data_IF_874523064888
#
_entry.id   IF_874523064888
#
_cell.length_a   1.000
_cell.length_b   1.000
_cell.length_c   1.000
_cell.angle_alpha   90.00
_cell.angle_beta   90.00
_cell.angle_gamma   90.00
#
_symmetry.space_group_name_H-M   'P 1'
#
loop_
_entity.id
_entity.type
_entity.pdbx_description
1 polymer ?
#
# COMPACT_ATOMS: atom_id res chain seq x y z
N UNK A 1 -1.11 -11.83 -14.99
CA UNK A 1 -0.85 -10.26 -14.63
C UNK A 1 -1.86 -10.29 -13.78
N UNK A 2 -1.45 -9.28 -12.57
CA UNK A 2 -2.28 -9.24 -11.63
C UNK A 2 -3.32 -7.87 -12.41
N UNK A 3 -4.78 -7.99 -11.70
CA UNK A 3 -5.74 -7.30 -12.35
C UNK A 3 -5.46 -6.27 -11.16
N UNK A 4 -4.82 -5.72 -10.21
CA UNK A 4 -4.68 -4.44 -9.58
C UNK A 4 -3.41 -3.84 -9.96
N UNK A 5 -3.21 -3.07 -11.02
CA UNK A 5 -2.16 -2.37 -11.44
C UNK A 5 -1.87 -0.82 -10.92
N UNK A 6 -1.27 0.10 -11.63
CA UNK A 6 -1.34 1.45 -10.89
C UNK A 6 -2.84 2.02 -10.30
N UNK A 7 -3.78 1.56 -9.81
CA UNK A 7 -4.72 1.51 -9.33
C UNK A 7 -4.81 2.64 -7.59
N UNK A 8 -5.22 3.60 -8.26
CA UNK A 8 -4.43 4.14 -6.48
C UNK A 8 -6.34 3.45 -5.43
N UNK A 9 -5.91 3.07 -4.36
CA UNK A 9 -6.41 2.87 -3.25
C UNK A 9 -6.02 2.74 -1.63
N UNK A 10 -6.78 4.41 -1.09
CA UNK A 10 -7.12 4.30 0.19
C UNK A 10 -8.02 3.08 0.98
N UNK A 11 -6.74 2.42 2.08
CA UNK A 11 -8.08 1.54 2.83
C UNK A 11 -7.39 1.56 4.05
N UNK A 12 -8.52 1.06 5.08
CA UNK A 12 -7.64 0.88 6.45
C UNK A 12 -8.71 -0.51 7.04
N UNK A 13 -7.51 -0.44 7.88
CA UNK A 13 -7.45 -2.47 8.53
C UNK A 13 -7.45 -2.14 9.74
N UNK A 14 -8.34 -2.97 10.49
CA UNK A 14 -8.40 -3.07 11.77
C UNK A 14 -8.44 -4.76 12.13
N UNK A 15 -8.31 -5.11 13.35
CA UNK A 15 -8.35 -6.44 14.23
C UNK A 15 -9.70 -7.18 14.17
N UNK A 16 -10.44 -8.15 14.69
CA UNK A 16 -11.52 -8.70 14.74
C UNK A 16 -12.51 -8.33 15.74
N UNK A 17 -12.65 -6.77 15.52
CA UNK A 17 -13.73 -6.44 15.39
C UNK A 17 -14.92 -6.72 15.42
N UNK A 18 -15.88 -7.57 15.83
CA UNK A 18 -17.31 -7.50 15.40
C UNK A 18 -18.39 -6.66 15.28
N UNK A 19 -19.14 -6.48 14.15
CA UNK A 19 -20.28 -5.17 14.25
C UNK A 19 -21.03 -6.21 14.02
N UNK A 20 -22.71 -5.96 14.48
CA UNK A 20 -23.88 -6.13 13.77
C UNK A 20 -23.91 -5.70 12.61
N UNK A 21 -25.22 -6.09 11.82
CA UNK A 21 -25.27 -5.81 10.22
C UNK A 21 -25.67 -4.16 10.45
N UNK A 22 -26.95 -3.98 11.71
CA UNK A 22 -26.87 -2.57 11.56
C UNK A 22 -25.74 -1.17 11.90
N UNK A 23 -25.01 -1.63 12.97
CA UNK A 23 -23.73 -1.20 13.47
C UNK A 23 -22.67 -0.80 11.98
N UNK A 24 -22.43 -1.69 11.42
CA UNK A 24 -21.79 -1.77 10.00
C UNK A 24 -22.65 -0.96 9.15
N UNK A 25 -23.65 -0.85 8.79
CA UNK A 25 -24.94 -0.26 7.78
C UNK A 25 -24.77 1.31 8.09
N UNK A 26 -24.62 1.61 9.44
CA UNK A 26 -24.87 2.79 10.26
C UNK A 26 -23.71 3.88 9.83
N UNK A 27 -22.33 2.96 10.21
CA UNK A 27 -21.08 3.15 9.58
C UNK A 27 -20.86 3.33 8.41
N UNK A 28 -21.41 2.78 7.66
CA UNK A 28 -21.15 2.74 6.03
C UNK A 28 -21.91 4.13 5.50
N UNK A 29 -23.16 4.51 6.06
CA UNK A 29 -24.37 5.50 5.95
C UNK A 29 -23.53 6.58 5.65
N UNK A 30 -22.67 7.01 7.21
CA UNK A 30 -22.01 8.14 7.50
C UNK A 30 -20.57 8.25 7.02
N UNK A 31 -19.70 7.35 6.31
CA UNK A 31 -19.07 7.23 5.79
C UNK A 31 -18.91 7.69 4.20
N UNK A 32 -20.03 7.26 3.49
CA UNK A 32 -20.46 7.63 2.13
C UNK A 32 -20.94 8.99 2.31
N UNK A 33 -21.53 9.24 3.37
CA UNK A 33 -22.15 10.79 3.25
C UNK A 33 -21.13 12.20 3.34
N UNK A 34 -20.00 11.16 3.81
CA UNK A 34 -18.41 12.22 3.93
C UNK A 34 -18.07 12.09 2.66
N UNK A 35 -18.25 10.81 1.80
CA UNK A 35 -17.77 11.10 0.95
C UNK A 35 -18.21 11.57 -0.22
N UNK A 36 -19.16 11.12 -0.14
CA UNK A 36 -20.20 12.72 -0.65
C UNK A 36 -19.22 14.45 -0.62
N UNK A 37 -19.64 14.57 0.44
CA UNK A 37 -19.27 15.60 0.46
C UNK A 37 -17.27 16.09 0.34
N UNK A 38 -17.16 15.20 -0.16
CA UNK A 38 -15.42 15.53 -0.56
C UNK A 38 -15.34 15.58 -2.18
N UNK A 39 -16.19 14.66 -2.96
CA UNK A 39 -16.83 14.99 -4.20
C UNK A 39 -17.78 13.79 -4.41
N UNK A 40 -19.00 14.22 -5.12
CA UNK A 40 -20.36 13.75 -5.66
C UNK A 40 -19.81 12.43 -6.02
N UNK A 41 -18.69 12.19 -6.80
CA UNK A 41 -18.13 11.43 -7.74
C UNK A 41 -17.29 9.97 -6.82
N UNK A 42 -17.91 10.12 -5.57
CA UNK A 42 -17.09 9.13 -4.70
C UNK A 42 -18.08 8.09 -4.51
N UNK A 43 -19.67 8.79 -5.04
CA UNK A 43 -20.53 7.75 -4.03
C UNK A 43 -22.06 8.04 -4.83
N UNK A 44 -22.06 8.42 -5.99
CA UNK A 44 -22.84 8.43 -6.87
C UNK A 44 -22.88 7.59 -7.62
N UNK A 45 -24.45 6.94 -7.93
CA UNK A 45 -25.11 5.60 -8.36
C UNK A 45 -24.03 4.89 -8.29
N UNK A 46 -24.51 4.20 -6.76
CA UNK A 46 -23.10 2.94 -6.23
C UNK A 46 -24.30 1.94 -6.37
N UNK A 47 -23.72 0.48 -6.85
CA UNK A 47 -24.49 -0.70 -7.41
C UNK A 47 -24.07 -1.44 -6.63
N UNK A 48 -24.38 -2.76 -5.67
CA UNK A 48 -24.09 -3.51 -5.04
C UNK A 48 -23.64 -4.38 -5.89
N UNK A 49 -22.62 -5.43 -5.64
CA UNK A 49 -22.63 -7.11 -6.30
C UNK A 49 -23.17 -7.97 -5.59
N UNK A 50 -23.56 -7.62 -4.58
CA UNK A 50 -24.07 -8.60 -3.14
C UNK A 50 -25.20 -9.10 -3.42
N UNK A 51 -26.26 -7.98 -3.66
CA UNK A 51 -27.22 -8.57 -4.15
C UNK A 51 -27.60 -8.26 -5.98
N UNK A 52 -27.42 -9.67 -6.89
CA UNK A 52 -28.29 -9.36 -8.02
C UNK A 52 -28.26 -8.36 -9.28
N UNK A 53 -27.76 -8.33 -10.18
CA UNK A 53 -27.88 -7.64 -11.76
C UNK A 53 -28.15 -6.41 -11.68
N UNK A 54 -26.97 -5.51 -11.28
CA UNK A 54 -26.84 -4.12 -11.70
C UNK A 54 -27.69 -3.28 -11.26
N UNK A 55 -28.73 -3.77 -9.98
CA UNK A 55 -29.47 -2.58 -9.45
C UNK A 55 -28.90 -1.58 -8.51
N UNK A 56 -29.49 -0.22 -9.10
CA UNK A 56 -29.05 1.00 -8.24
C UNK A 56 -28.95 0.62 -6.64
N UNK A 57 -28.02 0.40 -5.91
CA UNK A 57 -28.21 0.45 -4.04
C UNK A 57 -28.70 1.00 -3.47
N UNK A 58 -30.04 0.37 -2.48
CA UNK A 58 -30.22 1.51 -1.76
C UNK A 58 -29.47 1.33 -0.16
N UNK A 59 -29.14 2.74 -0.64
CA UNK A 59 -27.85 3.10 0.45
C UNK A 59 -28.65 3.92 1.78
N UNK A 60 -29.78 3.86 1.73
CA UNK A 60 -30.23 3.94 3.15
C UNK A 60 -30.03 2.96 4.03
N UNK A 61 -29.60 3.81 5.62
CA UNK A 61 -29.42 2.42 6.54
C UNK A 61 -30.33 0.61 6.23
N UNK A 62 -31.30 1.03 6.28
CA UNK A 62 -32.12 -0.19 5.96
C UNK A 62 -31.61 -1.03 4.97
N UNK A 63 -31.53 -0.49 3.90
CA UNK A 63 -30.95 -1.06 2.27
C UNK A 63 -29.67 -1.62 2.95
N UNK A 64 -29.13 -0.87 3.34
CA UNK A 64 -27.54 -1.57 3.63
C UNK A 64 -27.71 -2.27 4.93
N UNK A 65 -28.35 -2.69 5.46
CA UNK A 65 -28.83 -3.50 6.28
C UNK A 65 -29.20 -4.86 5.63
N UNK A 66 -29.97 -4.77 4.72
CA UNK A 66 -30.45 -6.06 3.66
C UNK A 66 -28.99 -6.21 2.96
N UNK A 67 -28.31 -5.70 2.01
CA UNK A 67 -27.14 -5.65 1.75
C UNK A 67 -25.93 -6.73 2.41
N UNK A 68 -25.53 -6.25 3.76
CA UNK A 68 -24.76 -6.53 4.64
C UNK A 68 -24.78 -8.11 4.92
N UNK A 69 -26.25 -8.07 5.40
CA UNK A 69 -26.83 -9.46 5.21
C UNK A 69 -27.06 -10.56 4.56
N UNK A 70 -27.14 -10.11 3.27
CA UNK A 70 -27.40 -10.89 1.73
C UNK A 70 -25.68 -10.98 1.69
N UNK A 71 -24.93 -10.01 2.23
CA UNK A 71 -23.32 -10.32 2.02
C UNK A 71 -23.10 -11.39 2.52
N UNK A 72 -23.17 -11.85 3.55
CA UNK A 72 -22.91 -12.55 4.58
C UNK A 72 -22.57 -14.13 4.10
N UNK A 73 -21.09 -14.34 4.62
CA UNK A 73 -20.62 -15.27 4.14
C UNK A 73 -20.68 -16.52 4.87
N UNK A 74 -20.96 -17.44 4.23
CA UNK A 74 -21.17 -18.78 4.40
C UNK A 74 -20.00 -19.58 4.60
N UNK A 75 -19.07 -18.76 4.25
CA UNK A 75 -17.47 -19.70 4.68
C UNK A 75 -16.41 -18.89 5.56
N UNK A 76 -17.05 -18.03 6.25
CA UNK A 76 -16.09 -16.99 7.24
C UNK A 76 -16.72 -17.91 8.66
N UNK A 77 -16.52 -18.68 8.97
CA UNK A 77 -16.68 -19.22 10.38
C UNK A 77 -16.63 -20.92 10.37
N UNK A 78 -16.38 -21.57 11.37
CA UNK A 78 -16.35 -22.61 11.02
C UNK A 78 -17.59 -23.21 11.71
N UNK A 79 -17.69 -24.70 11.70
CA UNK A 79 -19.46 -25.35 12.21
C UNK A 79 -20.01 -25.32 13.56
N UNK A 80 -18.77 -25.16 14.48
CA UNK A 80 -18.90 -25.00 15.67
C UNK A 80 -18.89 -23.25 16.49
N UNK A 81 -18.72 -22.17 16.31
CA UNK A 81 -18.62 -21.34 16.32
C UNK A 81 -19.37 -20.23 15.51
N UNK A 82 -20.15 -19.45 15.88
CA UNK A 82 -21.18 -18.28 15.22
C UNK A 82 -19.63 -17.01 15.52
N UNK A 83 -19.11 -16.31 14.03
CA UNK A 83 -20.70 -16.09 12.79
C UNK A 83 -20.21 -15.42 11.59
N UNK A 84 -20.16 -15.42 10.21
CA UNK A 84 -20.09 -14.98 9.40
C UNK A 84 -20.18 -13.59 9.66
N UNK A 85 -18.97 -13.06 8.43
CA UNK A 85 -18.28 -11.22 8.07
C UNK A 85 -18.91 -11.45 7.22
N UNK A 86 -19.17 -10.17 7.00
CA UNK A 86 -19.73 -9.22 5.70
C UNK A 86 -18.28 -9.04 4.76
N UNK A 87 -18.68 -9.11 3.41
CA UNK A 87 -18.20 -8.73 2.35
C UNK A 87 -18.99 -8.20 1.14
N UNK A 88 -19.06 -6.99 1.34
CA UNK A 88 -19.98 -5.63 0.43
C UNK A 88 -18.56 -5.04 -1.08
N UNK A 89 -19.29 -4.83 -2.47
CA UNK A 89 -18.49 -3.99 -3.10
C UNK A 89 -19.75 -3.05 -3.76
N UNK A 90 -19.77 -1.69 -3.48
CA UNK A 90 -20.35 -1.08 -4.01
C UNK A 90 -19.40 -0.37 -5.14
N UNK A 91 -19.62 -0.12 -6.71
CA UNK A 91 -19.29 -0.18 -7.41
C UNK A 91 -20.10 1.08 -8.51
N UNK A 92 -19.93 2.01 -8.84
CA UNK A 92 -20.82 2.90 -10.04
C UNK A 92 -21.24 2.30 -11.05
N UNK A 93 -22.88 2.32 -11.02
CA UNK A 93 -23.42 1.99 -11.83
C UNK A 93 -22.89 2.47 -14.03
N UNK A 94 -21.86 3.01 -13.66
CA UNK A 94 -21.93 3.56 -15.47
C UNK A 94 -20.45 2.63 -15.28
N UNK A 95 -19.77 2.14 -14.38
CA UNK A 95 -18.81 0.71 -14.90
C UNK A 95 -17.55 1.47 -14.81
N UNK A 96 -17.39 3.20 -14.14
CA UNK A 96 -16.53 3.36 -14.18
C UNK A 96 -15.83 2.46 -12.79
N UNK A 97 -14.14 2.85 -12.71
CA UNK A 97 -13.23 1.85 -11.87
C UNK A 97 -13.18 2.49 -10.46
N UNK A 98 -14.32 3.38 -10.18
CA UNK A 98 -14.26 3.62 -8.69
C UNK A 98 -14.78 2.33 -7.86
N UNK A 99 -14.58 2.09 -6.51
CA UNK A 99 -15.19 1.36 -5.72
C UNK A 99 -15.13 1.40 -4.04
N UNK A 100 -15.73 1.31 -3.50
CA UNK A 100 -16.05 1.26 -2.21
C UNK A 100 -15.97 -0.33 -1.89
N UNK A 101 -15.56 -0.65 -0.51
CA UNK A 101 -15.08 -1.90 -0.64
C UNK A 101 -15.24 -2.20 1.01
N UNK A 102 -16.15 -3.07 1.63
CA UNK A 102 -16.07 -3.48 3.08
C UNK A 102 -15.77 -4.99 3.40
N UNK A 103 -14.93 -5.41 4.38
CA UNK A 103 -14.93 -6.73 4.89
C UNK A 103 -15.03 -6.55 6.10
N UNK A 104 -16.29 -6.70 6.86
CA UNK A 104 -16.44 -6.87 7.96
C UNK A 104 -16.42 -8.18 9.10
N UNK A 105 -16.22 -8.08 10.39
CA UNK A 105 -16.23 -9.41 11.25
C UNK A 105 -15.08 -10.49 10.36
N UNK A 106 -14.21 -10.19 9.59
CA UNK A 106 -13.44 -11.33 8.99
C UNK A 106 -12.23 -11.89 10.29
N UNK A 107 -11.85 -13.23 10.39
CA UNK A 107 -10.65 -12.99 11.32
C UNK A 107 -9.33 -12.94 11.09
N UNK A 108 -8.73 -12.82 11.89
CA UNK A 108 -6.95 -12.24 11.87
C UNK A 108 -6.20 -13.30 10.61
N UNK A 109 -6.83 -14.81 10.86
CA UNK A 109 -6.47 -15.70 10.18
C UNK A 109 -6.74 -16.41 8.68
N UNK A 110 -8.10 -15.66 8.16
CA UNK A 110 -8.12 -15.26 6.72
C UNK A 110 -7.61 -13.94 6.21
N UNK A 111 -8.22 -12.96 6.79
CA UNK A 111 -7.85 -11.50 6.05
C UNK A 111 -8.60 -10.71 7.51
N UNK A 112 -7.99 -9.39 8.14
CA UNK A 112 -8.07 -8.52 8.55
C UNK A 112 -9.40 -7.82 8.47
N UNK A 113 -10.02 -7.38 9.07
CA UNK A 113 -11.16 -6.47 8.48
C UNK A 113 -10.50 -5.30 8.33
N UNK A 114 -11.40 -4.45 7.33
CA UNK A 114 -10.93 -3.75 6.29
C UNK A 114 -12.60 -3.07 5.66
N UNK A 115 -11.95 -1.45 5.10
CA UNK A 115 -12.38 -0.78 4.62
C UNK A 115 -11.67 -0.26 3.22
N UNK A 116 -12.09 0.04 2.07
CA UNK A 116 -11.29 0.53 0.84
C UNK A 116 -12.04 1.33 -0.11
N UNK A 117 -11.60 2.48 -0.80
CA UNK A 117 -11.71 3.24 -1.64
C UNK A 117 -10.67 3.31 -2.96
N UNK A 118 -11.35 2.42 -4.12
CA UNK A 118 -10.64 2.48 -4.70
C UNK A 118 -10.83 3.78 -5.89
N UNK A 119 -9.76 4.38 -6.68
CA UNK A 119 -9.92 5.34 -7.47
C UNK A 119 -9.33 5.16 -8.90
N UNK A 120 -9.84 5.89 -9.88
CA UNK A 120 -9.71 5.13 -11.22
C UNK A 120 -8.16 5.43 -11.58
N UNK A 121 -8.06 4.56 -12.53
CA UNK A 121 -6.55 4.50 -13.03
C UNK A 121 -6.32 6.42 -13.93
N UNK A 122 -5.18 5.92 -14.29
CA UNK A 122 -4.75 7.48 -15.14
C UNK A 122 -5.51 7.76 -16.50
N UNK A 123 -5.17 6.26 -16.92
CA UNK A 123 -5.97 5.66 -18.41
C UNK A 123 -7.48 5.82 -18.43
N UNK A 124 -8.33 5.81 -17.38
CA UNK A 124 -9.56 5.64 -16.82
C UNK A 124 -10.51 6.99 -16.66
N UNK A 125 -9.30 7.57 -16.12
CA UNK A 125 -9.59 9.05 -16.20
C UNK A 125 -11.05 10.08 -17.27
N UNK A 126 -11.81 10.61 -16.81
CA UNK A 126 -12.40 11.45 -17.79
C UNK A 126 -12.04 12.80 -17.35
N UNK A 127 -12.05 14.19 -18.62
CA UNK A 127 -11.87 15.53 -17.51
C UNK A 127 -12.55 15.97 -16.38
N UNK A 128 -14.11 15.54 -16.20
CA UNK A 128 -14.59 15.49 -15.26
C UNK A 128 -14.12 14.92 -13.89
N UNK A 129 -13.32 13.83 -13.94
CA UNK A 129 -12.85 12.93 -12.60
C UNK A 129 -11.38 12.95 -12.52
N UNK A 130 -10.91 14.08 -13.44
CA UNK A 130 -8.98 13.84 -13.42
C UNK A 130 -9.04 14.60 -11.55
N UNK A 131 -9.85 15.48 -11.30
CA UNK A 131 -9.62 16.15 -10.03
C UNK A 131 -9.34 14.59 -8.51
N UNK A 132 -10.33 13.73 -8.72
CA UNK A 132 -10.07 12.29 -7.94
C UNK A 132 -8.89 12.12 -8.01
N UNK A 133 -7.77 12.20 -8.76
CA UNK A 133 -6.29 11.81 -8.31
C UNK A 133 -5.77 13.08 -7.76
N UNK A 134 -6.35 14.03 -7.48
CA UNK A 134 -5.53 15.51 -6.53
C UNK A 134 -5.13 14.99 -5.05
N UNK A 135 -3.90 15.39 -5.19
CA UNK A 135 -3.50 14.54 -3.78
C UNK A 135 -4.45 15.20 -2.63
N UNK A 136 -5.31 16.08 -2.59
CA UNK A 136 -6.07 16.54 -1.34
C UNK A 136 -7.31 15.61 -1.02
N UNK A 137 -7.84 15.25 -2.39
CA UNK A 137 -8.64 14.02 -2.09
C UNK A 137 -8.43 13.09 -1.44
N UNK A 138 -7.13 12.36 -1.94
CA UNK A 138 -6.46 11.66 -1.16
C UNK A 138 -6.36 11.49 0.42
N UNK A 139 -5.86 12.21 0.77
CA UNK A 139 -5.84 12.75 1.80
C UNK A 139 -6.98 12.89 2.69
N UNK A 140 -8.22 13.33 2.27
CA UNK A 140 -9.78 13.74 2.36
C UNK A 140 -10.42 12.42 3.01
N UNK A 141 -9.84 11.46 1.63
CA UNK A 141 -10.88 10.33 1.97
C UNK A 141 -9.53 9.54 2.71
N UNK A 142 -8.32 9.39 3.30
CA UNK A 142 -7.99 8.96 4.46
C UNK A 142 -8.41 9.37 5.45
N UNK A 143 -8.69 10.69 5.69
CA UNK A 143 -9.04 11.05 7.42
C UNK A 143 -10.66 10.47 7.45
N UNK A 144 -11.28 10.66 6.14
CA UNK A 144 -12.71 10.00 6.50
C UNK A 144 -13.03 8.63 7.27
N UNK A 145 -11.90 7.72 6.50
CA UNK A 145 -11.49 6.08 6.93
C UNK A 145 -11.06 6.81 8.15
N UNK A 146 -10.14 7.34 8.39
CA UNK A 146 -9.77 7.88 10.15
C UNK A 146 -10.99 7.98 10.53
N UNK A 147 -12.15 8.62 10.68
CA UNK A 147 -12.53 8.86 11.45
C UNK A 147 -14.18 7.79 11.52
N UNK A 148 -14.01 7.26 10.80
CA UNK A 148 -15.20 6.33 10.60
C UNK A 148 -15.41 4.96 11.23
N UNK A 149 -13.77 4.00 10.58
CA UNK A 149 -13.53 3.27 10.99
C UNK A 149 -12.63 2.69 12.21
N UNK A 150 -12.05 4.02 12.84
CA UNK A 150 -10.80 3.74 13.62
C UNK A 150 -9.91 2.66 13.18
N UNK A 151 -9.31 2.54 12.22
CA UNK A 151 -8.28 1.71 11.30
C UNK A 151 -7.40 1.56 12.62
N UNK A 152 -6.98 0.42 12.96
CA UNK A 152 -5.21 0.57 13.43
C UNK A 152 -4.05 0.80 12.37
N UNK A 153 -4.38 0.33 11.32
CA UNK A 153 -3.78 0.44 9.86
C UNK A 153 -4.17 1.50 8.95
N UNK A 154 -4.05 2.19 8.13
CA UNK A 154 -4.27 2.45 6.83
C UNK A 154 -3.35 3.32 6.12
N UNK A 155 -3.69 3.27 5.05
CA UNK A 155 -2.57 3.38 3.13
C UNK A 155 -3.50 3.83 2.55
N UNK A 156 -2.83 5.00 1.71
CA UNK A 156 -3.42 5.20 0.42
C UNK A 156 -1.85 4.69 -0.40
N UNK A 157 -2.00 3.82 -1.52
CA UNK A 157 -0.98 3.52 -2.17
C UNK A 157 -1.57 2.85 -3.78
N UNK A 158 -0.83 2.58 -4.21
CA UNK A 158 -0.56 1.98 -5.49
C UNK A 158 -0.19 0.58 -5.61
N UNK A 159 -0.34 -0.47 -6.69
CA UNK A 159 -0.07 -1.63 -7.16
C UNK A 159 1.50 -1.95 -6.79
N UNK A 160 2.15 -0.65 -7.37
CA UNK A 160 3.51 -0.58 -7.55
C UNK A 160 4.36 -0.54 -6.26
N UNK A 161 3.45 0.23 -5.38
CA UNK A 161 4.28 0.55 -4.21
C UNK A 161 4.12 -0.66 -3.28
N UNK A 162 3.01 -1.45 -3.43
CA UNK A 162 2.95 -2.84 -2.47
C UNK A 162 3.75 -3.51 -2.60
N UNK A 163 4.52 -4.18 -4.43
CA UNK A 163 5.00 -4.82 -4.53
C UNK A 163 7.01 -4.86 -4.41
N UNK A 164 6.91 -3.49 -4.31
CA UNK A 164 8.30 -3.32 -3.72
C UNK A 164 8.80 -3.74 -2.25
N UNK A 165 7.37 -4.15 -1.24
CA UNK A 165 7.86 -3.86 0.73
C UNK A 165 8.07 -5.57 0.56
N UNK A 166 7.77 -6.68 0.02
CA UNK A 166 7.62 -7.82 0.00
C UNK A 166 7.06 -8.19 1.88
N UNK A 167 6.27 -7.26 2.03
CA UNK A 167 5.73 -7.73 3.68
C UNK A 167 4.91 -8.61 4.43
N UNK A 168 5.27 -8.94 4.83
CA UNK A 168 4.30 -9.93 6.30
C UNK A 168 2.84 -9.58 6.22
N UNK A 169 1.99 -10.88 6.72
CA UNK A 169 0.77 -10.35 6.86
C UNK A 169 0.82 -9.56 8.64
N UNK A 170 -0.14 -8.69 8.43
CA UNK A 170 0.00 -7.57 9.79
C UNK A 170 0.98 -6.75 9.81
N UNK A 171 1.66 -6.80 8.83
CA UNK A 171 2.36 -5.31 8.79
C UNK A 171 2.30 -4.30 8.30
N UNK A 172 2.62 -2.88 8.41
CA UNK A 172 2.26 -1.80 7.89
C UNK A 172 2.50 -1.86 6.68
N UNK A 173 1.63 -1.49 5.50
CA UNK A 173 2.11 -1.36 4.46
C UNK A 173 1.96 0.15 4.00
N UNK A 174 3.42 0.96 3.49
CA UNK A 174 3.76 1.62 3.26
C UNK A 174 3.00 2.32 1.73
N UNK A 175 2.46 3.72 1.80
CA UNK A 175 1.72 4.25 0.91
C UNK A 175 2.51 5.33 0.63
N UNK A 176 1.89 6.20 -0.35
CA UNK A 176 2.38 7.62 0.08
C UNK A 176 1.47 8.29 1.22
N UNK A 177 0.53 8.12 1.56
CA UNK A 177 -0.06 8.13 2.88
C UNK A 177 0.07 7.30 3.43
N UNK A 178 1.01 6.92 4.83
CA UNK A 178 0.36 5.53 5.85
C UNK A 178 -0.32 5.81 6.97
N UNK A 179 -1.17 5.67 7.62
CA UNK A 179 -1.42 5.63 9.38
C UNK A 179 -1.30 4.60 9.83
N UNK A 180 -1.06 4.53 11.34
CA UNK A 180 -1.02 3.74 12.40
C UNK A 180 -1.65 4.09 13.42
N UNK A 181 -1.97 3.58 14.34
CA UNK A 181 -2.68 3.55 15.70
C UNK A 181 -1.60 3.87 16.81
N UNK A 182 -2.01 4.71 17.61
CA UNK A 182 -0.77 5.31 18.80
C UNK A 182 -0.54 4.17 19.33
N UNK A 183 0.85 4.14 19.79
CA UNK A 183 2.09 3.22 20.11
C UNK A 183 2.50 2.02 19.13
N UNK A 184 2.37 2.50 17.99
CA UNK A 184 3.45 1.83 16.74
C UNK A 184 4.66 2.76 17.14
N UNK A 185 5.98 2.23 17.73
CA UNK A 185 7.21 3.23 17.54
C UNK A 185 7.86 3.26 16.26
N UNK A 186 8.64 4.45 15.83
CA UNK A 186 9.25 4.72 14.52
C UNK A 186 10.09 5.10 15.12
N UNK A 187 11.80 5.29 14.28
CA UNK A 187 12.21 6.22 14.10
C UNK A 187 12.14 7.35 12.92
N UNK A 188 11.82 8.55 13.62
CA UNK A 188 11.86 9.84 13.08
C UNK A 188 12.94 9.99 12.15
N UNK A 189 14.40 9.62 12.94
CA UNK A 189 14.76 10.35 12.34
C UNK A 189 15.94 9.63 10.76
N UNK A 190 15.38 8.23 10.88
CA UNK A 190 15.77 7.66 9.50
C UNK A 190 14.28 7.68 8.69
N UNK A 191 13.69 8.83 8.65
CA UNK A 191 12.37 9.63 7.59
C UNK A 191 13.32 10.05 6.21
N UNK A 192 12.64 9.63 5.15
CA UNK A 192 13.24 10.05 4.43
C UNK A 192 12.71 11.62 4.09
N UNK A 193 13.55 12.72 3.77
CA UNK A 193 13.60 14.17 3.60
C UNK A 193 11.75 14.65 2.98
N UNK A 194 11.26 13.44 1.95
CA UNK A 194 9.86 14.05 1.61
C UNK A 194 9.23 13.57 2.96
N UNK A 195 9.11 13.42 3.83
CA UNK A 195 8.01 12.42 4.16
C UNK A 195 7.62 13.82 5.47
N UNK A 196 6.48 14.15 5.48
CA UNK A 196 5.67 14.72 6.76
C UNK A 196 5.24 14.12 7.55
N UNK A 197 5.36 14.51 8.46
CA UNK A 197 5.04 13.44 9.85
C UNK A 197 3.45 14.69 10.67
N UNK A 198 2.29 13.94 10.59
CA UNK A 198 0.83 14.81 11.77
C UNK A 198 0.45 13.55 12.40
N UNK A 199 0.81 14.35 13.56
CA UNK A 199 0.15 13.31 14.80
C UNK A 199 -1.64 13.90 14.76
N UNK A 200 -2.33 12.94 14.72
CA UNK A 200 -3.93 12.71 14.93
C UNK A 200 -4.38 12.57 16.10
N UNK A 201 -5.60 12.33 16.58
CA UNK A 201 -5.67 12.45 17.99
C UNK A 201 -5.75 10.62 18.20
N UNK A 202 -6.10 9.81 17.11
CA UNK A 202 -5.97 8.04 17.77
C UNK A 202 -4.80 7.60 17.21
N UNK A 203 -3.78 8.43 16.09
CA UNK A 203 -2.25 7.89 15.79
C UNK A 203 -1.71 9.09 14.97
N UNK A 204 -0.58 8.05 14.10
CA UNK A 204 0.25 8.75 13.19
C UNK A 204 0.06 8.58 11.93
N UNK A 205 0.19 9.71 11.15
CA UNK A 205 -0.16 10.01 9.54
C UNK A 205 1.66 10.11 9.11
N UNK A 206 1.95 9.35 7.89
CA UNK A 206 3.33 9.83 7.30
C UNK A 206 2.98 10.07 5.90
N UNK A 207 3.13 11.08 5.42
CA UNK A 207 2.91 11.78 3.61
C UNK A 207 4.42 11.48 3.38
N UNK A 208 4.39 11.17 1.94
CA UNK A 208 5.37 11.48 0.91
C UNK A 208 5.56 12.35 -0.23
N UNK A 209 6.03 13.13 -0.07
CA UNK A 209 5.88 14.20 -1.17
C UNK A 209 4.16 14.76 -1.52
N UNK A 210 4.53 15.58 -2.61
CA UNK A 210 3.19 15.69 -2.77
C UNK A 210 2.61 15.00 -4.36
N UNK A 211 3.48 14.50 -4.89
CA UNK A 211 2.68 13.36 -6.16
C UNK A 211 2.35 12.11 -5.62
N UNK A 212 1.54 11.50 -5.37
CA UNK A 212 0.87 10.79 -4.45
C UNK A 212 1.18 9.14 -5.89
N UNK A 213 0.82 9.75 -6.89
CA UNK A 213 1.31 8.64 -7.57
C UNK A 213 2.74 8.66 -8.38
N UNK A 214 3.59 9.44 -8.10
CA UNK A 214 4.40 9.45 -8.28
C UNK A 214 5.94 8.99 -6.77
N UNK A 215 5.38 8.57 -6.11
CA UNK A 215 6.59 8.37 -4.33
C UNK A 215 7.92 7.79 -5.31
N UNK A 216 8.70 7.93 -4.79
CA UNK A 216 10.07 7.26 -4.81
C UNK A 216 10.17 5.71 -4.18
N UNK A 217 10.46 4.88 -4.99
CA UNK A 217 10.55 3.21 -4.37
C UNK A 217 11.48 3.49 -3.02
N UNK A 218 12.94 4.27 -3.01
CA UNK A 218 13.60 4.52 -1.69
C UNK A 218 13.37 5.30 -0.97
N UNK A 219 12.09 5.74 -0.93
CA UNK A 219 10.91 6.70 0.27
C UNK A 219 10.53 5.98 0.91
N UNK A 220 9.67 4.82 0.33
CA UNK A 220 8.74 3.96 0.37
C UNK A 220 9.38 2.89 1.18
N UNK A 221 10.65 2.54 1.10
CA UNK A 221 11.74 1.31 1.56
C UNK A 221 12.18 2.43 3.12
N UNK A 222 12.68 3.55 3.02
CA UNK A 222 13.17 4.38 4.37
C UNK A 222 12.18 4.38 5.26
N UNK A 223 10.61 4.33 4.88
CA UNK A 223 9.67 4.45 5.99
C UNK A 223 9.52 3.34 6.41
N UNK A 224 9.41 2.30 5.75
CA UNK A 224 9.67 0.84 5.98
C UNK A 224 10.78 0.74 7.19
N UNK A 225 11.73 0.94 6.92
CA UNK A 225 12.97 0.75 7.58
C UNK A 225 12.57 1.67 8.83
N UNK A 226 12.80 2.46 8.90
CA UNK A 226 12.06 3.63 9.75
C UNK A 226 11.01 2.70 10.71
N UNK A 227 10.35 2.42 10.28
CA UNK A 227 9.06 1.24 11.04
C UNK A 227 9.59 0.03 11.50
N UNK A 228 11.04 -0.27 11.33
CA UNK A 228 11.70 -1.04 11.71
C UNK A 228 11.39 -2.49 11.14
N UNK A 229 10.34 -2.36 10.17
CA UNK A 229 10.32 -3.56 9.04
C UNK A 229 11.76 -4.19 8.42
N UNK A 230 12.20 -5.34 8.07
CA UNK A 230 13.01 -5.92 7.53
C UNK A 230 12.88 -5.17 5.56
N UNK A 231 14.12 -4.92 5.31
CA UNK A 231 13.84 -4.07 4.01
C UNK A 231 15.28 -5.17 3.11
N UNK A 232 14.22 -5.97 2.16
CA UNK A 232 15.17 -6.52 1.07
C UNK A 232 16.37 -5.32 0.60
N UNK A 233 17.18 -5.75 0.30
CA UNK A 233 18.39 -4.86 -0.90
C UNK A 233 17.92 -5.48 -2.17
N UNK A 234 17.61 -4.41 -2.90
CA UNK A 234 17.71 -4.59 -4.30
C UNK A 234 17.99 -5.90 -5.12
N UNK A 235 17.19 -6.54 -5.84
CA UNK A 235 17.87 -8.07 -6.62
C UNK A 235 19.15 -7.48 -7.53
N UNK A 236 19.31 -6.14 -7.60
CA UNK A 236 20.55 -5.90 -8.11
C UNK A 236 22.05 -6.02 -7.67
N UNK A 237 21.70 -6.15 -5.95
CA UNK A 237 22.89 -6.19 -5.21
C UNK A 237 23.42 -7.55 -5.09
N UNK A 238 22.33 -8.37 -5.37
CA UNK A 238 22.35 -10.01 -5.18
C UNK A 238 23.17 -10.73 -6.68
N UNK A 239 23.28 -9.38 -7.84
CA UNK A 239 23.52 -10.12 -8.79
C UNK A 239 25.57 -9.04 -8.97
N UNK A 240 26.10 -8.94 -7.98
CA UNK A 240 26.76 -7.96 -7.54
C UNK A 240 27.91 -9.10 -7.59
N UNK A 241 29.60 -9.30 -8.13
CA UNK A 241 30.03 -10.76 -7.99
C UNK A 241 31.05 -10.58 -6.93
N UNK A 242 30.68 -9.85 -5.94
CA UNK A 242 31.59 -9.61 -4.93
C UNK A 242 30.26 -10.39 -3.70
N UNK A 243 29.34 -10.78 -3.73
CA UNK A 243 28.58 -11.34 -3.05
C UNK A 243 28.24 -12.63 -3.38
N UNK A 244 29.28 -13.32 -4.07
CA UNK A 244 29.34 -14.50 -4.30
C UNK A 244 31.14 -15.03 -3.91
N UNK A 245 31.83 -14.53 -3.14
CA UNK A 245 32.90 -14.69 -2.88
C UNK A 245 33.22 -14.49 -1.30
N UNK A 246 31.89 -13.82 -0.60
CA UNK A 246 32.40 -13.70 0.61
C UNK A 246 31.84 -15.25 1.25
N UNK A 247 31.03 -16.18 1.15
CA UNK A 247 31.25 -17.56 1.48
C UNK A 247 32.50 -18.31 1.75
N UNK A 248 33.65 -17.71 1.27
CA UNK A 248 35.03 -18.49 1.44
C UNK A 248 35.72 -17.93 1.37
N UNK A 249 36.91 -18.03 3.17
CA UNK A 249 37.85 -17.22 3.06
C UNK A 249 37.61 -16.11 4.62
N UNK A 250 37.26 -17.34 5.65
CA UNK A 250 38.39 -16.72 7.25
C UNK A 250 39.69 -16.06 6.64
N UNK A 251 40.01 -14.91 7.45
CA UNK A 251 41.56 -14.47 7.68
C UNK A 251 41.41 -13.47 6.92
N UNK A 252 41.64 -11.59 7.88
CA UNK A 252 42.96 -11.18 8.08
C UNK A 252 42.32 -9.67 6.73
N UNK A 253 42.30 -8.32 7.47
CA UNK A 253 42.74 -7.18 7.33
C UNK A 253 41.56 -6.52 6.86
N UNK A 254 41.80 -4.71 7.24
CA UNK A 254 40.41 -3.95 7.68
C UNK A 254 39.71 -2.82 6.73
N UNK A 255 38.91 -2.42 6.84
CA UNK A 255 38.16 -1.47 6.31
C UNK A 255 38.73 -0.65 5.85
N UNK A 256 38.48 -0.20 4.57
CA UNK A 256 38.64 1.25 4.68
C UNK A 256 37.89 1.89 3.35
N UNK A 257 38.01 2.79 3.20
CA UNK A 257 36.71 3.50 2.31
C UNK A 257 36.85 4.29 0.78
N UNK A 258 35.99 3.94 -0.02
CA UNK A 258 36.03 4.90 -0.86
C UNK A 258 34.73 4.40 -2.07
N UNK A 259 33.76 4.34 -2.28
CA UNK A 259 32.51 4.10 -3.17
C UNK A 259 32.61 5.65 -4.36
N UNK A 260 33.43 5.29 -5.31
CA UNK A 260 33.85 5.93 -7.13
C UNK A 260 33.05 4.96 -8.25
N UNK A 261 31.40 4.94 -8.32
CA UNK A 261 31.44 3.89 -9.03
C UNK A 261 32.25 4.48 -10.76
N UNK A 262 32.88 3.50 -11.44
CA UNK A 262 33.67 3.37 -12.71
C UNK A 262 32.85 3.15 -13.77
N UNK A 263 31.77 4.01 -14.37
CA UNK A 263 31.17 3.06 -15.58
C UNK A 263 32.40 2.79 -16.81
N UNK A 264 32.62 0.87 -17.10
CA UNK A 264 33.50 0.45 -17.88
C UNK A 264 32.29 0.47 -19.37
N UNK A 265 33.23 0.86 -20.59
CA UNK A 265 32.74 0.94 -21.87
C UNK A 265 33.28 -0.42 -22.72
N UNK A 266 33.37 -1.23 -22.05
CA UNK A 266 33.72 -2.88 -22.93
C UNK A 266 34.58 -3.50 -22.04
N UNK A 267 34.17 -4.96 -22.02
CA UNK A 267 34.77 -5.87 -20.80
C UNK A 267 36.34 -6.16 -21.55
N UNK A 268 37.19 -6.34 -20.89
CA UNK A 268 38.43 -7.32 -21.00
C UNK A 268 38.17 -8.61 -21.01
N UNK A 269 38.25 -8.98 -22.12
CA UNK A 269 38.69 -10.77 -22.03
C UNK A 269 40.32 -11.16 -21.95
N UNK A 270 40.16 -11.56 -20.70
CA UNK A 270 41.36 -12.79 -19.94
C UNK A 270 41.00 -13.94 -19.96
N UNK A 271 42.20 -15.07 -20.73
CA UNK A 271 41.93 -15.68 -20.11
C UNK A 271 41.85 -16.41 -18.59
N UNK A 272 41.42 -17.91 -18.51
CA UNK A 272 41.40 -18.38 -17.11
C UNK A 272 42.78 -18.70 -17.03
N UNK A 273 42.54 -17.96 -15.68
CA UNK A 273 44.30 -18.39 -14.63
C UNK A 273 44.98 -17.06 -14.26
N UNK A 274 44.36 -16.01 -15.73
CA UNK A 274 45.63 -14.66 -15.45
C UNK A 274 44.86 -13.81 -14.22
N UNK A 275 45.94 -13.03 -13.49
CA UNK A 275 45.33 -12.04 -12.54
C UNK A 275 45.17 -10.75 -13.27
N UNK A 276 44.32 -10.17 -13.12
CA UNK A 276 43.84 -8.60 -14.06
C UNK A 276 44.57 -7.70 -12.76
N UNK A 277 45.57 -6.79 -13.38
CA UNK A 277 46.27 -5.54 -12.77
C UNK A 277 45.53 -4.27 -13.35
N UNK A 278 44.51 -3.52 -12.62
CA UNK A 278 44.74 -2.19 -12.57
C UNK A 278 45.18 -1.09 -12.67
N UNK A 279 45.64 -0.48 -13.15
CA UNK A 279 46.66 0.84 -13.61
C UNK A 279 45.98 1.95 -14.00
N UNK A 280 46.56 3.12 -14.03
CA UNK A 280 46.42 4.51 -14.19
C UNK A 280 47.10 5.13 -15.17
N UNK A 281 46.69 5.43 -16.26
CA UNK A 281 47.52 6.08 -17.23
C UNK A 281 46.95 7.13 -17.47
N UNK A 282 47.62 8.47 -18.00
CA UNK A 282 46.69 9.66 -18.07
C UNK A 282 45.39 10.29 -17.63
N UNK A 283 45.33 9.55 -16.22
CA UNK A 283 43.85 10.30 -15.82
C UNK A 283 43.16 8.96 -16.22
N UNK A 284 43.06 7.62 -17.17
CA UNK A 284 42.31 7.12 -17.45
C UNK A 284 43.00 5.75 -16.46
N UNK A 285 41.20 5.01 -15.77
CA UNK A 285 41.98 3.83 -15.70
C UNK A 285 41.74 2.70 -16.41
N UNK A 286 42.58 1.79 -16.64
CA UNK A 286 42.80 0.65 -17.17
C UNK A 286 43.20 -0.61 -16.47
N UNK A 287 42.36 -1.39 -17.13
CA UNK A 287 42.89 -2.73 -16.75
C UNK A 287 43.27 -3.86 -17.88
N UNK A 288 44.36 -4.54 -17.44
CA UNK A 288 45.70 -5.54 -17.98
C UNK A 288 45.62 -7.04 -17.76
N UNK A 289 45.04 -7.52 -18.34
CA UNK A 289 45.72 -8.87 -18.22
C UNK A 289 47.13 -8.80 -18.48
#
# INVERSE_FOLDING_TARGET
MSFFGRRPTVAGYWGTRVQSSQEVAQTMRAFLDDLEAIDPELALSLVSTAEFDKVPADLSVDGLVRIFEHSRSKEMGYSDTPGPGYDIDLSPEDGTARRVGAWVGGLETSAPNSVLVSLPTETQLTDSTRRLLDPDIGDAIMRVIVKHWEPERARWSIGDYRHLQNRSKGEVEVGWETYFHSGVTFDRSALPQSAVVEELPTGTLIRLGDKPMQVDAADIVAVRAALGYPVQAPQWVRSSPLHQMSRNVLTGWPASPFDSIVRWHSEPTCSRGSSIRIQRFGGRWSAIC
#
